data_IF_132949959929
#
_entry.id   IF_132949959929
#
_cell.length_a   1.000
_cell.length_b   1.000
_cell.length_c   1.000
_cell.angle_alpha   90.00
_cell.angle_beta   90.00
_cell.angle_gamma   90.00
#
_symmetry.space_group_name_H-M   'P 1'
#
loop_
_entity.id
_entity.type
_entity.pdbx_description
1 polymer ?
#
# COMPACT_ATOMS: atom_id res chain seq x y z
N UNK A 1 -2.78 38.68 -8.14
CA UNK A 1 -2.31 37.04 -8.52
C UNK A 1 -3.63 36.30 -7.98
N UNK A 2 -4.34 35.60 -8.96
CA UNK A 2 -5.10 34.69 -8.81
C UNK A 2 -4.97 33.89 -7.88
N UNK A 3 -6.09 32.81 -6.89
CA UNK A 3 -5.02 32.44 -5.81
C UNK A 3 -6.60 31.24 -5.98
N UNK A 4 -5.96 30.25 -5.76
CA UNK A 4 -6.79 29.03 -5.54
C UNK A 4 -6.55 28.15 -4.11
N UNK A 5 -7.54 27.17 -3.50
CA UNK A 5 -7.45 26.90 -2.32
C UNK A 5 -7.73 25.46 -2.77
N UNK A 6 -6.79 24.85 -1.91
CA UNK A 6 -6.44 23.13 -1.99
C UNK A 6 -6.65 22.66 -0.56
N UNK A 7 -7.44 21.85 -0.34
CA UNK A 7 -7.74 20.84 0.62
C UNK A 7 -6.59 19.42 0.53
N UNK A 8 -6.24 19.62 1.89
CA UNK A 8 -5.71 18.45 1.82
C UNK A 8 -5.73 17.94 3.50
N UNK A 9 -6.23 16.70 3.37
CA UNK A 9 -6.39 15.48 4.65
C UNK A 9 -5.03 15.61 5.42
N UNK A 10 -5.69 15.72 6.72
CA UNK A 10 -4.67 15.86 7.98
C UNK A 10 -5.48 15.29 9.24
N UNK A 11 -5.26 14.16 9.81
CA UNK A 11 -6.00 13.65 10.79
C UNK A 11 -7.35 13.13 9.72
N UNK A 12 -8.61 13.43 10.90
CA UNK A 12 -9.88 13.24 11.00
C UNK A 12 -10.42 14.63 10.43
N UNK A 13 -9.72 15.78 9.52
CA UNK A 13 -9.93 16.89 8.87
C UNK A 13 -9.23 16.88 7.95
N UNK A 14 -9.54 18.30 7.38
CA UNK A 14 -8.27 18.85 6.23
C UNK A 14 -7.86 20.15 6.76
N UNK A 15 -6.71 20.63 6.49
CA UNK A 15 -5.57 21.72 6.20
C UNK A 15 -6.03 22.35 4.67
N UNK A 16 -6.33 24.19 4.92
CA UNK A 16 -6.80 24.16 3.66
C UNK A 16 -5.21 25.39 3.47
N UNK A 17 -4.38 25.25 2.14
CA UNK A 17 -3.52 26.23 1.89
C UNK A 17 -4.27 27.04 0.74
N UNK A 18 -3.99 28.06 0.16
CA UNK A 18 -3.84 29.42 -0.90
C UNK A 18 -2.65 29.15 -1.69
N UNK A 19 -2.50 28.54 -2.89
CA UNK A 19 -1.31 28.46 -4.00
C UNK A 19 -2.00 29.47 -5.50
N UNK A 20 -0.96 29.82 -5.90
CA UNK A 20 -0.88 30.68 -7.15
C UNK A 20 -1.83 29.46 -8.35
N UNK A 21 -2.58 30.41 -9.01
CA UNK A 21 -3.33 29.64 -9.95
C UNK A 21 -3.01 29.04 -11.25
N UNK A 22 -1.34 29.10 -11.07
CA UNK A 22 -0.52 28.58 -11.84
C UNK A 22 -0.06 27.06 -12.02
N UNK A 23 -0.16 26.93 -10.09
CA UNK A 23 -0.03 26.18 -9.43
C UNK A 23 -0.20 24.44 -9.82
N UNK A 24 0.70 23.17 -10.57
CA UNK A 24 0.24 22.01 -10.61
C UNK A 24 -0.42 21.03 -9.67
N UNK A 25 -1.70 20.96 -9.43
CA UNK A 25 -2.09 20.29 -8.66
C UNK A 25 -3.07 19.07 -9.17
N UNK A 26 -2.09 17.59 -8.24
CA UNK A 26 -2.57 16.59 -8.77
C UNK A 26 -3.28 15.51 -7.31
N UNK A 27 -4.66 15.17 -8.03
CA UNK A 27 -5.40 14.16 -7.71
C UNK A 27 -6.28 13.18 -8.21
N UNK A 28 -6.58 12.45 -7.18
CA UNK A 28 -7.66 11.08 -7.72
C UNK A 28 -8.68 11.53 -8.59
N UNK A 29 -8.94 10.87 -9.66
CA UNK A 29 -10.00 10.82 -10.25
C UNK A 29 -11.14 9.73 -10.36
N UNK A 30 -11.34 8.91 -9.60
CA UNK A 30 -12.17 8.34 -9.11
C UNK A 30 -13.70 9.21 -9.47
N UNK A 31 -14.25 7.66 -10.07
CA UNK A 31 -15.89 8.24 -10.23
C UNK A 31 -16.39 7.18 -9.13
N UNK A 32 -18.02 8.02 -8.51
CA UNK A 32 -19.17 7.36 -7.96
C UNK A 32 -19.46 5.93 -8.06
N UNK A 33 -19.36 5.00 -7.52
CA UNK A 33 -19.16 3.81 -8.00
C UNK A 33 -21.31 3.57 -8.79
N UNK A 34 -21.56 3.43 -9.71
CA UNK A 34 -22.68 2.90 -10.58
C UNK A 34 -23.97 2.11 -9.77
N UNK A 35 -22.88 0.87 -9.33
CA UNK A 35 -23.80 -0.34 -8.12
C UNK A 35 -22.97 -0.43 -6.99
N UNK A 36 -23.81 -0.92 -6.26
CA UNK A 36 -22.86 -1.54 -4.51
C UNK A 36 -21.88 -2.30 -4.63
N UNK A 37 -21.34 -2.80 -3.99
CA UNK A 37 -19.89 -3.56 -3.78
C UNK A 37 -20.52 -5.31 -4.10
N UNK A 38 -21.83 -5.45 -3.66
CA UNK A 38 -22.05 -6.68 -3.80
C UNK A 38 -22.22 -7.16 -5.25
N UNK A 39 -23.20 -5.94 -6.32
CA UNK A 39 -22.88 -6.54 -7.69
C UNK A 39 -22.14 -6.40 -8.81
N UNK A 40 -21.14 -5.28 -7.95
CA UNK A 40 -19.73 -5.23 -8.76
C UNK A 40 -18.58 -6.24 -8.74
N UNK A 41 -18.81 -7.03 -7.44
CA UNK A 41 -18.08 -8.25 -6.97
C UNK A 41 -18.25 -9.64 -7.58
N UNK A 42 -19.60 -9.78 -7.62
CA UNK A 42 -20.28 -10.56 -8.30
C UNK A 42 -20.06 -10.97 -9.85
N UNK A 43 -20.38 -9.59 -10.68
CA UNK A 43 -20.55 -9.40 -11.66
C UNK A 43 -19.25 -9.61 -12.72
N UNK A 44 -18.29 -9.36 -11.62
CA UNK A 44 -16.60 -10.12 -11.65
C UNK A 44 -16.50 -11.24 -11.43
N UNK A 45 -17.06 -12.29 -10.42
CA UNK A 45 -17.01 -13.11 -10.14
C UNK A 45 -17.53 -14.21 -11.65
N UNK A 46 -18.35 -13.84 -12.07
CA UNK A 46 -19.14 -14.29 -13.07
C UNK A 46 -18.66 -13.80 -14.62
N UNK A 47 -18.17 -12.84 -14.83
CA UNK A 47 -17.26 -12.28 -16.11
C UNK A 47 -16.09 -12.35 -16.21
N UNK A 48 -15.22 -13.12 -15.73
CA UNK A 48 -13.51 -12.93 -15.42
C UNK A 48 -13.06 -12.70 -16.39
N UNK A 49 -11.67 -12.18 -16.22
CA UNK A 49 -10.76 -11.60 -17.26
C UNK A 49 -9.85 -13.29 -17.59
N UNK A 50 -10.02 -13.61 -18.68
CA UNK A 50 -8.99 -15.32 -19.15
C UNK A 50 -9.05 -16.12 -18.20
N UNK A 51 -10.62 -16.47 -17.70
CA UNK A 51 -10.87 -17.83 -16.79
C UNK A 51 -12.05 -18.21 -16.99
N UNK A 52 -12.63 -19.06 -16.74
CA UNK A 52 -14.31 -19.85 -16.42
C UNK A 52 -14.82 -19.02 -15.20
N UNK A 53 -15.77 -18.40 -15.57
CA UNK A 53 -16.51 -18.04 -14.56
C UNK A 53 -16.36 -19.07 -13.18
N UNK A 54 -15.93 -18.83 -12.06
CA UNK A 54 -15.84 -19.08 -10.98
C UNK A 54 -16.67 -20.54 -10.15
N UNK A 55 -17.65 -20.11 -10.71
CA UNK A 55 -19.44 -21.59 -10.14
C UNK A 55 -19.14 -22.43 -11.43
N UNK A 56 -18.14 -22.33 -12.79
CA UNK A 56 -17.72 -23.43 -13.45
C UNK A 56 -16.51 -24.10 -12.83
N UNK A 57 -15.43 -23.37 -12.31
CA UNK A 57 -14.20 -24.34 -12.32
C UNK A 57 -14.47 -25.33 -10.92
N UNK A 58 -15.53 -24.25 -10.08
CA UNK A 58 -15.65 -25.14 -8.71
C UNK A 58 -16.50 -26.27 -9.72
N UNK A 59 -16.89 -26.12 -9.99
CA UNK A 59 -18.57 -27.52 -10.58
C UNK A 59 -17.55 -28.36 -11.35
N UNK A 60 -17.04 -27.97 -12.24
CA UNK A 60 -16.03 -28.76 -12.98
C UNK A 60 -14.72 -29.61 -12.26
N UNK A 61 -14.46 -28.74 -11.52
CA UNK A 61 -12.95 -29.71 -10.27
C UNK A 61 -13.66 -30.77 -9.22
N UNK A 62 -14.53 -30.67 -9.02
CA UNK A 62 -14.72 -31.43 -8.11
C UNK A 62 -14.19 -31.21 -6.69
N UNK A 63 -13.80 -30.02 -6.26
CA UNK A 63 -13.02 -29.09 -5.21
C UNK A 63 -13.46 -29.82 -4.42
N UNK A 64 -12.78 -30.11 -3.14
CA UNK A 64 -13.52 -30.41 -1.72
C UNK A 64 -12.77 -29.26 -0.41
N UNK A 65 -11.96 -29.04 -0.69
CA UNK A 65 -11.65 -27.67 0.02
C UNK A 65 -11.00 -26.58 -0.55
N UNK A 66 -11.03 -25.49 -0.25
CA UNK A 66 -10.91 -23.80 -0.38
C UNK A 66 -10.53 -23.18 0.46
N UNK A 67 -9.48 -22.49 0.07
CA UNK A 67 -8.92 -21.58 0.58
C UNK A 67 -9.56 -19.70 0.10
N UNK A 68 -10.08 -19.41 0.60
CA UNK A 68 -10.41 -17.60 0.11
C UNK A 68 -9.58 -16.38 0.89
N UNK A 69 -8.31 -16.10 0.41
CA UNK A 69 -7.37 -14.96 0.82
C UNK A 69 -7.70 -13.72 0.79
N UNK A 70 -8.02 -13.48 2.10
CA UNK A 70 -8.71 -12.10 2.15
C UNK A 70 -7.01 -11.00 2.62
N UNK A 71 -7.12 -9.32 2.88
CA UNK A 71 -6.48 -8.69 3.17
C UNK A 71 -6.51 -8.72 4.91
N UNK A 72 -6.05 -7.93 5.72
CA UNK A 72 -6.16 -7.76 6.89
C UNK A 72 -6.53 -6.35 6.84
N UNK A 73 -7.00 -5.55 8.29
CA UNK A 73 -7.74 -4.40 8.89
C UNK A 73 -7.01 -3.18 8.16
N UNK A 74 -5.57 -3.30 7.94
CA UNK A 74 -4.36 -2.38 6.97
C UNK A 74 -5.07 -1.90 5.83
N UNK A 75 -5.83 -2.91 5.44
CA UNK A 75 -6.50 -2.84 3.64
C UNK A 75 -8.01 -2.18 3.87
N UNK A 76 -8.48 -0.72 3.50
CA UNK A 76 -9.86 -0.61 3.03
C UNK A 76 -10.97 -0.50 2.49
N UNK A 77 -10.43 -2.31 2.56
CA UNK A 77 -11.76 -3.51 1.67
C UNK A 77 -13.04 -3.94 2.29
N UNK A 78 -14.51 -3.20 1.86
CA UNK A 78 -15.53 -3.45 2.45
C UNK A 78 -15.94 -4.65 2.50
N UNK A 79 -15.15 -6.04 3.03
CA UNK A 79 -15.62 -7.46 2.47
C UNK A 79 -17.37 -7.67 3.35
N UNK A 80 -17.48 -7.28 4.48
CA UNK A 80 -18.65 -7.21 5.05
C UNK A 80 -20.36 -6.65 3.84
N UNK A 81 -19.97 -6.13 3.01
CA UNK A 81 -20.97 -5.71 1.93
C UNK A 81 -20.70 -7.08 0.77
N UNK A 82 -20.03 -7.67 0.45
CA UNK A 82 -19.49 -8.64 -0.67
C UNK A 82 -19.54 -9.72 -0.37
N UNK A 83 -18.35 -9.76 0.88
CA UNK A 83 -17.77 -11.38 1.01
C UNK A 83 -18.81 -12.79 1.05
N UNK A 84 -19.90 -12.06 1.67
CA UNK A 84 -21.02 -12.87 2.25
C UNK A 84 -21.40 -13.78 0.43
N UNK A 85 -21.82 -12.78 -0.46
CA UNK A 85 -21.90 -13.34 -1.82
C UNK A 85 -21.24 -14.00 -2.47
N UNK A 86 -19.84 -13.89 -2.02
CA UNK A 86 -18.66 -15.21 -2.83
C UNK A 86 -19.05 -16.25 -2.37
N UNK A 87 -19.17 -16.21 -1.11
CA UNK A 87 -18.92 -17.44 -0.33
C UNK A 87 -20.33 -18.45 -0.93
N UNK A 88 -21.23 -17.44 -0.66
CA UNK A 88 -23.15 -18.09 -1.50
C UNK A 88 -22.35 -18.57 -2.55
N UNK A 89 -22.07 -17.90 -3.79
CA UNK A 89 -21.52 -18.62 -4.64
C UNK A 89 -20.95 -19.74 -5.07
N UNK A 90 -19.71 -20.05 -4.38
CA UNK A 90 -18.95 -20.68 -4.11
C UNK A 90 -20.00 -22.09 -3.54
N UNK A 91 -20.43 -22.22 -2.26
CA UNK A 91 -21.07 -23.03 -1.72
C UNK A 91 -22.51 -23.58 -2.65
N UNK A 92 -23.25 -22.96 -3.60
CA UNK A 92 -23.74 -22.71 -5.18
C UNK A 92 -23.35 -23.61 -5.78
N UNK A 93 -21.85 -23.45 -5.95
CA UNK A 93 -20.93 -24.29 -7.07
C UNK A 93 -20.81 -25.89 -6.12
N UNK A 94 -20.98 -26.26 -4.90
CA UNK A 94 -20.54 -27.59 -4.13
C UNK A 94 -19.96 -27.41 -3.28
N UNK A 95 -18.75 -26.28 -2.65
CA UNK A 95 -18.12 -26.57 -1.78
C UNK A 95 -18.76 -26.29 -0.29
N UNK A 96 -19.32 -27.44 0.20
CA UNK A 96 -19.42 -27.28 1.28
C UNK A 96 -18.90 -26.03 2.52
N UNK A 97 -19.61 -25.11 3.06
CA UNK A 97 -19.20 -24.32 3.99
C UNK A 97 -17.72 -24.85 5.08
N UNK A 98 -17.96 -25.55 5.59
CA UNK A 98 -16.96 -26.55 6.20
C UNK A 98 -15.64 -26.61 6.04
N UNK A 99 -16.05 -27.06 4.73
CA UNK A 99 -14.49 -27.54 3.93
C UNK A 99 -13.88 -25.29 3.02
N UNK A 100 -14.43 -24.72 3.68
CA UNK A 100 -14.10 -23.26 3.41
C UNK A 100 -13.28 -22.45 4.34
N UNK A 101 -11.46 -22.28 4.23
CA UNK A 101 -11.05 -21.43 4.78
C UNK A 101 -10.83 -19.98 4.62
N UNK A 102 -11.29 -18.82 5.68
CA UNK A 102 -11.04 -17.80 5.03
C UNK A 102 -9.63 -17.24 5.43
N UNK A 103 -8.53 -16.74 5.08
CA UNK A 103 -7.19 -16.91 5.55
C UNK A 103 -6.63 -15.32 5.46
N UNK A 104 -6.34 -14.47 6.54
CA UNK A 104 -6.12 -13.54 6.30
C UNK A 104 -4.49 -13.11 6.35
N UNK A 105 -4.12 -12.65 4.74
CA UNK A 105 -3.32 -12.43 4.67
C UNK A 105 -2.52 -11.12 5.29
N UNK A 106 -1.76 -11.18 6.38
CA UNK A 106 -1.03 -10.44 7.30
C UNK A 106 0.04 -10.38 7.32
N UNK A 107 0.88 -10.69 6.55
CA UNK A 107 2.58 -10.79 6.02
C UNK A 107 2.96 -11.09 7.33
N UNK A 108 3.68 -9.52 7.71
CA UNK A 108 4.73 -9.69 9.42
C UNK A 108 4.00 -8.90 10.02
N UNK A 109 2.67 -8.45 10.00
CA UNK A 109 1.24 -7.78 11.06
C UNK A 109 0.89 -8.64 12.01
N UNK A 110 0.56 -8.09 13.02
CA UNK A 110 -0.21 -8.70 14.34
C UNK A 110 -1.49 -9.59 13.55
N UNK A 111 -2.00 -10.50 14.21
CA UNK A 111 -3.14 -11.42 14.18
C UNK A 111 -3.91 -10.34 14.57
N UNK A 112 -5.51 -10.92 13.62
CA UNK A 112 -6.52 -9.65 14.05
C UNK A 112 -7.33 -9.86 15.09
N UNK A 113 -7.73 -8.82 15.89
CA UNK A 113 -9.19 -9.15 16.88
C UNK A 113 -10.21 -9.80 16.21
N UNK A 114 -11.23 -10.17 17.38
CA UNK A 114 -12.12 -10.72 16.77
C UNK A 114 -13.48 -9.59 16.92
N UNK A 115 -12.93 -8.32 16.73
CA UNK A 115 -13.78 -7.19 16.73
C UNK A 115 -13.36 -6.54 15.71
N UNK A 116 -12.31 -6.74 15.15
CA UNK A 116 -11.54 -6.13 13.83
C UNK A 116 -12.04 -7.39 12.83
N UNK A 117 -12.10 -8.30 13.20
CA UNK A 117 -12.78 -9.31 12.30
C UNK A 117 -14.21 -9.36 11.49
N UNK A 118 -15.26 -9.00 13.13
CA UNK A 118 -16.46 -8.81 12.89
C UNK A 118 -16.79 -7.12 11.97
N UNK A 119 -15.98 -6.11 11.98
CA UNK A 119 -15.35 -4.71 11.35
C UNK A 119 -15.56 -5.52 10.02
N UNK A 120 -14.43 -6.30 9.93
CA UNK A 120 -14.35 -6.21 8.30
C UNK A 120 -15.11 -7.36 7.17
N UNK A 121 -15.78 -8.07 8.02
CA UNK A 121 -16.25 -9.60 7.46
C UNK A 121 -17.74 -9.71 7.86
N UNK A 122 -17.92 -8.81 8.77
CA UNK A 122 -19.76 -8.93 9.25
C UNK A 122 -19.74 -10.09 9.99
N UNK A 123 -20.53 -9.90 11.10
CA UNK A 123 -21.10 -10.93 12.15
C UNK A 123 -21.34 -11.87 11.31
N UNK A 124 -22.14 -11.99 10.35
CA UNK A 124 -22.71 -13.25 9.75
C UNK A 124 -21.73 -14.49 9.26
N UNK A 125 -20.63 -13.42 8.24
CA UNK A 125 -19.32 -14.57 8.10
C UNK A 125 -18.59 -15.39 9.10
N UNK A 126 -18.34 -14.19 10.39
CA UNK A 126 -17.71 -14.60 11.19
C UNK A 126 -17.95 -16.29 11.97
N UNK A 127 -19.34 -15.74 12.23
CA UNK A 127 -20.06 -16.72 13.25
C UNK A 127 -19.89 -18.40 12.05
N UNK A 128 -19.95 -18.29 10.89
CA UNK A 128 -20.42 -19.52 10.11
C UNK A 128 -19.17 -20.10 9.71
N UNK A 129 -17.89 -19.35 8.97
CA UNK A 129 -17.20 -19.99 8.41
C UNK A 129 -15.40 -19.85 9.40
N UNK A 130 -14.74 -20.95 8.91
CA UNK A 130 -13.52 -20.81 9.76
C UNK A 130 -12.67 -19.65 9.11
N UNK A 131 -12.33 -18.99 10.20
CA UNK A 131 -11.05 -17.87 9.84
C UNK A 131 -9.87 -17.70 10.16
N UNK A 132 -8.94 -17.30 9.74
CA UNK A 132 -7.35 -17.71 10.08
C UNK A 132 -6.36 -16.68 9.80
N UNK A 133 -5.64 -16.28 10.61
CA UNK A 133 -4.51 -15.07 10.49
C UNK A 133 -2.96 -16.16 9.88
N UNK A 134 -3.10 -15.29 8.87
CA UNK A 134 -1.39 -16.38 8.29
C UNK A 134 -0.45 -15.89 9.37
N UNK A 135 0.47 -16.63 9.77
CA UNK A 135 1.84 -16.10 10.80
C UNK A 135 2.63 -16.47 9.92
N UNK A 136 3.58 -15.49 9.34
CA UNK A 136 4.93 -15.81 9.22
C UNK A 136 6.40 -15.97 9.86
N UNK A 137 5.87 -15.77 11.48
CA UNK A 137 6.98 -15.86 12.40
C UNK A 137 6.53 -17.26 13.09
N UNK A 138 6.10 -18.37 12.70
CA UNK A 138 5.35 -19.86 13.25
C UNK A 138 5.76 -20.94 12.03
N UNK A 139 6.98 -21.17 11.83
CA UNK A 139 7.57 -21.98 11.18
C UNK A 139 6.68 -23.82 10.83
N UNK A 140 5.80 -24.00 11.98
CA UNK A 140 4.54 -25.11 11.59
C UNK A 140 3.82 -24.91 10.90
N UNK A 141 3.45 -23.35 11.13
CA UNK A 141 2.02 -23.07 9.78
C UNK A 141 2.56 -22.72 8.65
N UNK A 142 3.79 -23.27 8.14
CA UNK A 142 4.44 -22.71 6.64
C UNK A 142 4.73 -24.12 6.13
N UNK A 143 4.87 -24.50 4.74
CA UNK A 143 4.97 -25.46 3.90
C UNK A 143 5.99 -25.24 3.54
N UNK A 144 7.12 -25.62 3.07
CA UNK A 144 7.95 -25.70 1.85
C UNK A 144 7.68 -26.12 0.57
N UNK A 145 7.54 -25.69 -0.65
CA UNK A 145 7.12 -25.98 -2.18
C UNK A 145 7.98 -26.10 -2.70
N UNK A 146 8.08 -26.85 -3.82
CA UNK A 146 8.92 -27.42 -4.71
C UNK A 146 9.58 -26.27 -5.52
N UNK A 147 10.56 -25.87 -6.16
CA UNK A 147 10.90 -24.89 -7.28
C UNK A 147 11.83 -23.86 -5.89
N UNK A 148 11.79 -22.67 -7.00
CA UNK A 148 12.54 -21.48 -5.84
C UNK A 148 12.04 -20.19 -6.48
N UNK A 149 12.13 -18.98 -5.91
CA UNK A 149 12.06 -17.83 -6.47
C UNK A 149 12.57 -17.23 -7.38
N UNK A 150 12.30 -16.03 -7.87
CA UNK A 150 13.08 -15.99 -9.00
C UNK A 150 14.62 -15.31 -8.76
N UNK A 151 14.73 -15.03 -7.30
CA UNK A 151 16.15 -14.98 -6.14
C UNK A 151 16.69 -15.75 -6.17
N UNK A 152 16.38 -16.74 -6.38
CA UNK A 152 16.83 -18.42 -6.06
C UNK A 152 16.90 -19.09 -4.39
N UNK A 153 15.96 -18.43 -4.04
CA UNK A 153 15.16 -18.37 -1.98
C UNK A 153 14.25 -19.43 -2.18
N UNK A 154 14.66 -20.43 -1.47
CA UNK A 154 13.62 -21.80 -0.89
C UNK A 154 12.33 -20.93 -0.60
N UNK A 155 11.12 -21.37 -1.45
CA UNK A 155 9.21 -20.70 -1.13
C UNK A 155 8.90 -21.55 0.12
N UNK A 156 8.14 -20.78 1.37
CA UNK A 156 7.71 -21.12 2.37
C UNK A 156 6.46 -20.36 2.74
N UNK A 157 5.35 -20.59 2.60
CA UNK A 157 4.29 -20.15 1.91
C UNK A 157 3.07 -21.07 3.11
N UNK A 158 2.24 -20.43 3.67
CA UNK A 158 0.92 -21.17 4.67
C UNK A 158 0.59 -21.92 4.47
N UNK A 159 0.85 -23.16 5.10
CA UNK A 159 0.37 -24.27 4.67
C UNK A 159 -1.32 -25.06 4.42
N UNK A 160 -2.14 -23.93 5.15
CA UNK A 160 -3.55 -24.61 4.92
C UNK A 160 -3.80 -23.47 3.30
N UNK A 161 -3.08 -22.87 2.75
CA UNK A 161 -3.23 -22.05 1.50
C UNK A 161 -2.85 -23.22 0.12
N UNK A 162 -1.37 -23.72 0.41
CA UNK A 162 -1.00 -24.81 -0.20
C UNK A 162 -1.40 -26.33 0.06
N UNK A 163 -2.03 -26.26 0.68
CA UNK A 163 -2.70 -27.97 0.79
C UNK A 163 -4.35 -27.99 0.47
N UNK A 164 -4.83 -26.71 0.34
CA UNK A 164 -6.35 -26.61 -0.59
C UNK A 164 -6.20 -27.00 -1.94
N UNK A 165 -7.11 -27.73 -2.29
CA UNK A 165 -7.64 -28.32 -3.67
C UNK A 165 -7.85 -27.06 -4.71
N UNK A 166 -8.30 -26.31 -3.90
CA UNK A 166 -8.65 -24.69 -4.78
C UNK A 166 -7.93 -23.37 -3.89
N UNK A 167 -7.63 -22.40 -4.88
CA UNK A 167 -7.45 -21.61 -3.76
C UNK A 167 -7.62 -20.25 -4.69
N UNK A 168 -8.50 -18.81 -3.88
CA UNK A 168 -8.87 -17.73 -4.14
C UNK A 168 -7.81 -17.12 -3.63
N UNK A 169 -7.51 -15.89 -4.04
CA UNK A 169 -7.16 -14.31 -4.03
C UNK A 169 -7.82 -13.33 -4.18
N UNK A 170 -7.91 -13.01 -2.64
CA UNK A 170 -8.48 -11.22 -2.90
C UNK A 170 -7.31 -10.21 -2.33
N UNK A 171 -7.67 -8.85 -2.68
CA UNK A 171 -6.70 -7.55 -2.30
C UNK A 171 -7.10 -6.62 -3.53
N UNK A 172 -6.71 -5.48 -2.31
CA UNK A 172 -7.09 -4.27 -2.99
C UNK A 172 -6.02 -3.84 -3.98
N UNK A 173 -6.37 -2.87 -4.67
CA UNK A 173 -5.51 -3.00 -5.65
C UNK A 173 -5.25 -1.13 -5.60
N UNK A 174 -4.28 -0.82 -5.18
CA UNK A 174 -3.72 0.60 -5.37
C UNK A 174 -2.10 1.22 -5.91
N UNK A 175 -2.13 2.12 -6.13
CA UNK A 175 -0.48 2.36 -6.21
C UNK A 175 0.91 1.96 -5.08
N UNK A 176 1.79 1.53 -5.51
CA UNK A 176 2.09 0.95 -3.92
C UNK A 176 3.81 1.72 -4.41
N UNK A 177 4.42 2.70 -3.58
CA UNK A 177 5.64 3.14 -3.84
C UNK A 177 7.20 2.20 -3.87
N UNK A 178 6.79 1.08 -4.07
CA UNK A 178 7.93 0.45 -3.58
C UNK A 178 8.01 -1.11 -4.84
N UNK A 179 6.41 -1.44 -5.17
CA UNK A 179 5.89 -2.52 -5.75
C UNK A 179 5.46 -2.18 -7.42
N UNK A 180 5.20 -1.42 -7.60
CA UNK A 180 4.18 -0.75 -8.71
C UNK A 180 2.72 -0.29 -7.93
N UNK A 181 2.23 -1.17 -7.43
CA UNK A 181 0.58 -1.54 -7.31
C UNK A 181 0.49 -2.75 -6.14
N UNK A 182 -0.52 -2.59 -5.18
CA UNK A 182 -0.73 -3.57 -4.29
C UNK A 182 -1.88 -4.59 -5.17
N UNK A 183 -2.28 -5.51 -4.43
CA UNK A 183 -3.17 -6.30 -5.04
C UNK A 183 -2.69 -7.74 -5.89
N UNK A 184 -3.16 -8.54 -6.53
CA UNK A 184 -2.76 -9.92 -7.46
C UNK A 184 -1.57 -10.54 -6.59
N UNK A 185 -0.64 -10.36 -7.37
CA UNK A 185 0.31 -11.54 -6.59
C UNK A 185 1.16 -10.81 -4.90
N UNK A 186 0.60 -10.37 -4.40
CA UNK A 186 1.26 -9.54 -3.04
C UNK A 186 -0.02 -10.01 -1.94
N UNK A 187 -1.40 -10.86 -2.21
CA UNK A 187 -2.09 -11.81 -1.72
C UNK A 187 -0.98 -12.80 -1.13
N UNK A 188 0.08 -12.78 -1.88
CA UNK A 188 0.63 -14.37 -1.25
C UNK A 188 1.95 -14.01 -0.80
N UNK A 189 2.47 -13.03 -1.81
CA UNK A 189 4.07 -12.67 -1.06
C UNK A 189 3.95 -11.07 -1.35
N UNK A 190 4.20 -10.60 -0.23
CA UNK A 190 4.56 -11.31 1.14
C UNK A 190 3.12 -12.14 2.00
N UNK A 191 2.11 -11.54 1.55
CA UNK A 191 0.95 -11.66 2.50
C UNK A 191 0.71 -12.82 2.80
N UNK A 192 1.38 -14.13 2.60
CA UNK A 192 0.98 -15.50 3.20
C UNK A 192 3.04 -16.38 3.46
N UNK A 193 3.86 -15.25 2.95
CA UNK A 193 5.13 -15.60 3.03
C UNK A 193 5.63 -16.14 4.66
N UNK A 194 6.97 -17.33 4.83
CA UNK A 194 8.18 -16.96 5.45
C UNK A 194 8.56 -15.47 6.29
N UNK A 195 8.56 -15.71 6.95
CA UNK A 195 9.49 -14.47 7.87
C UNK A 195 10.72 -13.94 7.21
N UNK A 196 11.34 -15.14 6.52
CA UNK A 196 12.56 -14.36 5.85
C UNK A 196 12.10 -14.52 4.30
N UNK A 197 11.08 -14.85 3.86
CA UNK A 197 10.49 -14.20 2.34
C UNK A 197 10.63 -12.83 2.57
N UNK A 198 9.65 -12.56 3.74
CA UNK A 198 9.14 -11.15 3.41
C UNK A 198 10.46 -10.18 3.93
N UNK A 199 11.13 -10.87 4.31
CA UNK A 199 12.49 -9.87 4.90
C UNK A 199 13.56 -9.42 3.41
N UNK A 200 14.01 -10.83 2.96
CA UNK A 200 14.38 -10.63 1.55
C UNK A 200 13.33 -9.67 0.48
N UNK A 201 12.34 -9.75 0.23
CA UNK A 201 11.57 -8.87 -0.16
C UNK A 201 11.61 -6.99 -0.35
N UNK A 202 12.22 -7.26 1.12
CA UNK A 202 12.41 -5.65 2.10
C UNK A 202 13.67 -5.37 1.94
N UNK A 203 14.68 -6.60 1.61
CA UNK A 203 16.35 -6.16 1.31
C UNK A 203 16.59 -4.74 0.86
N UNK A 204 17.96 -4.19 1.06
CA UNK A 204 18.79 -2.91 0.45
C UNK A 204 18.59 -3.04 -1.34
N UNK A 205 19.17 -4.51 -2.08
CA UNK A 205 19.12 -4.95 -3.41
C UNK A 205 17.99 -5.09 -4.19
N UNK A 206 16.71 -4.99 -3.10
CA UNK A 206 15.45 -5.17 -4.26
C UNK A 206 14.64 -3.34 -3.98
N UNK A 207 15.31 -2.62 -3.16
CA UNK A 207 14.49 -1.42 -2.98
C UNK A 207 15.32 -0.73 -3.59
N UNK A 208 16.07 -0.49 -3.54
CA UNK A 208 17.98 0.61 -4.36
C UNK A 208 17.36 0.24 -5.91
N UNK A 209 16.85 -0.50 -6.15
CA UNK A 209 16.61 -0.56 -7.32
C UNK A 209 15.85 0.56 -8.27
N UNK A 210 15.96 1.37 -9.52
CA UNK A 210 15.56 2.73 -9.74
C UNK A 210 13.80 2.16 -10.58
N UNK A 211 13.49 0.83 -10.70
CA UNK A 211 12.05 0.38 -11.25
C UNK A 211 11.48 -0.28 -10.05
N UNK A 212 12.15 0.45 -8.59
CA UNK A 212 11.11 -0.27 -7.90
C UNK A 212 10.49 1.36 -6.87
N UNK A 213 9.17 1.70 -7.60
CA UNK A 213 8.49 2.63 -7.29
C UNK A 213 7.08 2.81 -7.89
N UNK A 214 5.94 3.51 -7.63
CA UNK A 214 4.79 3.79 -7.96
C UNK A 214 4.75 3.66 -8.80
N UNK A 215 3.44 2.79 -9.21
CA UNK A 215 2.67 2.70 -10.81
C UNK A 215 3.55 1.20 -11.60
N UNK A 216 4.59 1.16 -11.07
CA UNK A 216 5.94 0.48 -12.49
C UNK A 216 6.13 -0.45 -11.77
N UNK A 217 5.48 -1.38 -12.49
CA UNK A 217 5.27 -3.57 -12.65
C UNK A 217 6.79 -4.01 -14.00
N UNK A 218 7.02 -3.07 -15.17
CA UNK A 218 8.05 -3.19 -15.83
C UNK A 218 9.10 -3.14 -15.41
N UNK A 219 10.24 -4.31 -15.38
CA UNK A 219 11.53 -4.21 -14.49
C UNK A 219 11.58 -3.81 -13.24
N UNK A 220 10.74 -3.91 -12.55
CA UNK A 220 10.19 -3.68 -10.61
C UNK A 220 10.74 -5.30 -10.29
N UNK A 221 11.94 -5.41 -9.44
CA UNK A 221 12.62 -6.42 -9.08
C UNK A 221 11.25 -7.05 -7.77
N UNK A 222 10.49 -6.08 -7.49
CA UNK A 222 9.60 -6.49 -6.05
C UNK A 222 8.51 -7.22 -6.69
N UNK A 223 8.00 -6.75 -8.21
CA UNK A 223 7.01 -7.31 -8.72
C UNK A 223 7.68 -8.83 -9.00
N UNK A 224 8.31 -8.80 -9.44
CA UNK A 224 8.79 -9.64 -10.50
C UNK A 224 9.34 -11.19 -9.47
N UNK A 225 9.76 -10.83 -8.60
CA UNK A 225 10.16 -11.56 -7.09
C UNK A 225 8.82 -11.91 -6.65
N UNK A 226 7.74 -11.53 -6.37
CA UNK A 226 6.42 -11.53 -5.41
C UNK A 226 5.34 -12.43 -6.76
N UNK A 227 5.77 -11.92 -8.20
CA UNK A 227 4.89 -13.05 -8.99
C UNK A 227 5.68 -14.13 -8.96
N UNK A 228 7.22 -14.58 -9.38
CA UNK A 228 7.44 -15.43 -9.40
C UNK A 228 7.26 -16.56 -8.27
N UNK A 229 6.48 -16.32 -6.91
CA UNK A 229 6.49 -16.84 -5.30
C UNK A 229 4.85 -17.27 -6.24
N UNK A 230 3.96 -16.52 -6.76
CA UNK A 230 3.00 -16.43 -6.58
C UNK A 230 2.42 -17.42 -7.66
N UNK A 231 2.97 -17.37 -9.15
CA UNK A 231 2.65 -18.55 -10.19
C UNK A 231 3.00 -19.91 -9.33
N UNK A 232 3.84 -20.14 -8.36
CA UNK A 232 4.26 -21.29 -8.22
C UNK A 232 3.46 -21.84 -6.78
N UNK A 233 2.52 -21.16 -6.29
CA UNK A 233 1.78 -21.01 -5.05
C UNK A 233 0.13 -21.85 -6.11
N UNK A 234 0.32 -21.25 -7.29
CA UNK A 234 -1.29 -21.62 -8.17
C UNK A 234 -2.08 -21.71 -7.88
N UNK A 235 -2.71 -20.14 -7.72
CA UNK A 235 -3.81 -19.75 -7.40
C UNK A 235 -5.11 -20.25 -8.60
N UNK A 236 -5.84 -20.79 -7.99
CA UNK A 236 -7.16 -21.18 -9.41
C UNK A 236 -7.95 -19.82 -9.80
N UNK A 237 -8.03 -18.39 -8.90
CA UNK A 237 -8.72 -17.25 -9.22
C UNK A 237 -8.39 -16.13 -8.25
N UNK A 238 -8.47 -15.35 -8.79
CA UNK A 238 -8.60 -14.00 -7.86
C UNK A 238 -9.54 -12.71 -8.39
N UNK A 239 -9.67 -11.84 -7.52
CA UNK A 239 -10.83 -11.13 -6.78
C UNK A 239 -9.53 -9.97 -6.62
N UNK A 240 -9.57 -8.74 -7.71
CA UNK A 240 -8.88 -7.61 -7.74
C UNK A 240 -9.70 -6.26 -7.49
N UNK A 241 -10.05 -5.57 -6.35
CA UNK A 241 -10.87 -4.69 -5.53
C UNK A 241 -10.66 -3.23 -5.53
N UNK A 242 -10.59 -2.27 -6.41
CA UNK A 242 -10.81 -1.10 -6.28
C UNK A 242 -11.40 -0.53 -5.79
N UNK A 243 -10.61 0.63 -4.83
CA UNK A 243 -12.00 1.33 -3.71
C UNK A 243 -11.56 2.84 -4.10
N UNK A 244 -12.75 3.56 -3.71
CA UNK A 244 -12.41 4.90 -4.05
C UNK A 244 -12.18 5.90 -2.79
N UNK A 245 -11.91 7.03 -2.61
CA UNK A 245 -11.75 7.74 -1.07
C UNK A 245 -12.99 7.60 -0.41
N UNK A 246 -13.64 7.15 -0.26
CA UNK A 246 -14.74 7.11 0.80
C UNK A 246 -15.07 5.29 0.81
N UNK A 247 -13.98 4.65 0.31
CA UNK A 247 -13.68 3.30 0.79
C UNK A 247 -14.66 2.21 0.40
N UNK A 248 -16.08 3.17 -0.50
CA UNK A 248 -16.57 1.89 -1.59
C UNK A 248 -15.64 1.38 -2.60
N UNK A 249 -16.19 0.33 -2.88
CA UNK A 249 -15.90 -0.71 -4.16
C UNK A 249 -15.83 0.13 -5.42
N UNK A 250 -15.02 0.77 -6.00
CA UNK A 250 -15.50 1.27 -7.49
C UNK A 250 -15.26 0.87 -8.57
N UNK A 251 -14.27 -0.41 -8.38
CA UNK A 251 -14.39 -1.73 -9.74
C UNK A 251 -13.89 -2.79 -8.80
N UNK A 252 -14.60 -4.29 -9.58
CA UNK A 252 -13.78 -5.02 -9.39
C UNK A 252 -13.31 -6.18 -10.42
N UNK A 253 -12.35 -6.23 -10.68
CA UNK A 253 -11.74 -7.52 -11.87
C UNK A 253 -11.36 -8.56 -10.97
N UNK A 254 -12.00 -9.71 -11.68
CA UNK A 254 -11.76 -11.47 -11.22
C UNK A 254 -11.18 -12.16 -12.33
N UNK A 255 -10.28 -13.32 -12.70
CA UNK A 255 -10.43 -14.15 -13.16
C UNK A 255 -8.81 -14.74 -12.89
N UNK A 256 -8.01 -14.83 -14.00
CA UNK A 256 -6.51 -15.47 -13.96
C UNK A 256 -5.77 -14.36 -12.97
N UNK A 257 -4.55 -14.65 -12.42
CA UNK A 257 -4.02 -14.06 -11.57
C UNK A 257 -3.44 -13.26 -11.89
N UNK A 258 -2.54 -12.67 -13.39
CA UNK A 258 -2.06 -11.79 -14.08
C UNK A 258 -2.96 -11.22 -15.29
N UNK A 259 -3.74 -11.46 -15.62
CA UNK A 259 -4.74 -10.48 -16.37
C UNK A 259 -5.60 -9.84 -15.82
N UNK A 260 -6.19 -10.68 -15.01
CA UNK A 260 -6.77 -9.61 -14.16
C UNK A 260 -6.29 -8.63 -13.07
N UNK A 261 -4.97 -8.84 -12.54
CA UNK A 261 -4.39 -8.07 -11.58
C UNK A 261 -4.01 -6.64 -12.62
N UNK A 262 -3.28 -6.93 -14.09
CA UNK A 262 -2.86 -6.30 -14.91
C UNK A 262 -3.97 -4.65 -15.19
N UNK A 263 -5.58 -5.84 -15.76
CA UNK A 263 -6.55 -5.02 -15.74
C UNK A 263 -7.06 -4.06 -14.87
N UNK A 264 -7.12 -4.38 -13.53
CA UNK A 264 -7.01 -3.90 -12.07
C UNK A 264 -6.42 -2.72 -12.06
N UNK A 265 -4.46 -2.91 -12.11
CA UNK A 265 -3.81 -1.75 -12.43
C UNK A 265 -3.43 -0.77 -13.27
N UNK A 266 -4.41 -1.47 -14.42
CA UNK A 266 -4.39 -0.49 -15.33
C UNK A 266 -5.71 0.47 -15.26
N UNK A 267 -6.88 0.41 -14.79
CA UNK A 267 -7.76 0.86 -13.94
C UNK A 267 -7.00 1.93 -13.06
N UNK A 268 -6.46 1.39 -11.47
CA UNK A 268 -6.05 1.82 -10.99
C UNK A 268 -4.96 2.93 -11.64
N UNK A 269 -3.97 2.97 -12.44
CA UNK A 269 -3.27 3.65 -12.60
C UNK A 269 -4.19 5.20 -13.70
N UNK A 270 -4.93 5.04 -14.29
CA UNK A 270 -5.87 6.02 -14.68
C UNK A 270 -6.52 6.54 -13.57
N UNK A 271 -6.84 6.39 -12.65
CA UNK A 271 -7.59 6.82 -11.12
C UNK A 271 -6.56 8.15 -10.48
N UNK A 272 -5.41 7.44 -10.16
CA UNK A 272 -4.49 7.32 -9.06
C UNK A 272 -3.13 8.12 -9.56
N UNK A 273 -2.54 7.75 -11.19
CA UNK A 273 -1.28 8.42 -11.08
C UNK A 273 -1.20 9.24 -12.12
N UNK A 274 -1.68 10.67 -12.18
CA UNK A 274 -1.32 11.62 -13.30
C UNK A 274 -0.01 11.82 -14.08
N UNK A 275 -0.14 12.12 -15.04
CA UNK A 275 1.14 12.02 -15.07
C UNK A 275 2.10 13.66 -14.73
N UNK A 276 3.49 13.47 -14.96
CA UNK A 276 3.36 14.81 -14.68
C UNK A 276 4.41 15.42 -15.95
N UNK A 277 3.76 15.96 -16.35
CA UNK A 277 4.25 17.60 -17.68
C UNK A 277 5.47 18.13 -17.15
N UNK A 278 5.24 18.64 -16.22
CA UNK A 278 6.69 19.87 -15.64
C UNK A 278 6.81 19.07 -14.18
N UNK A 279 7.98 18.92 -14.16
CA UNK A 279 8.69 18.59 -12.39
C UNK A 279 8.66 20.71 -11.93
N UNK A 280 8.28 20.55 -10.53
CA UNK A 280 8.48 22.28 -9.69
C UNK A 280 9.18 22.04 -9.09
N UNK A 281 9.45 23.37 -8.56
CA UNK A 281 10.65 23.73 -7.85
C UNK A 281 10.50 23.14 -6.13
N UNK A 282 8.98 23.74 -5.92
CA UNK A 282 8.54 23.02 -4.80
C UNK A 282 7.40 22.38 -4.93
N UNK A 283 7.35 20.77 -4.07
CA UNK A 283 5.83 20.16 -3.74
C UNK A 283 5.67 20.21 -2.57
N UNK A 284 3.89 20.25 -2.41
CA UNK A 284 3.59 20.53 -1.10
C UNK A 284 2.46 18.92 -1.25
N UNK A 285 2.69 18.42 0.00
CA UNK A 285 2.08 16.99 -0.12
C UNK A 285 1.09 16.86 1.24
N UNK A 286 0.39 15.74 1.51
CA UNK A 286 0.18 15.47 2.77
C UNK A 286 0.37 13.92 2.75
N UNK A 287 -0.18 13.25 3.61
CA UNK A 287 0.03 12.01 4.31
C UNK A 287 -1.16 11.16 3.80
N UNK A 288 -2.31 11.31 3.51
CA UNK A 288 -4.03 11.06 2.87
C UNK A 288 -4.94 11.19 4.52
N UNK A 289 -4.34 12.00 4.96
CA UNK A 289 -5.23 11.78 6.68
C UNK A 289 -5.23 10.90 7.10
N UNK A 290 -6.13 10.56 8.28
CA UNK A 290 -6.29 9.09 8.98
C UNK A 290 -6.97 8.02 8.38
N UNK A 291 -6.50 6.84 8.65
CA UNK A 291 -5.29 6.37 9.50
C UNK A 291 -3.67 6.67 8.56
N UNK A 292 -3.75 6.89 7.62
CA UNK A 292 -2.28 6.96 7.02
C UNK A 292 -1.63 7.94 7.31
N UNK A 293 -1.76 8.94 8.09
CA UNK A 293 -0.86 10.01 9.07
C UNK A 293 -0.93 9.58 10.13
N UNK A 294 -1.32 8.54 10.62
CA UNK A 294 -1.21 8.49 12.27
C UNK A 294 0.19 7.94 12.96
N UNK A 295 1.33 8.08 11.63
CA UNK A 295 2.63 8.13 12.39
C UNK A 295 3.55 8.61 11.53
N UNK A 296 4.65 8.73 11.95
CA UNK A 296 5.94 9.43 10.54
C UNK A 296 6.11 8.39 9.73
N UNK A 297 5.91 7.16 10.41
CA UNK A 297 6.90 5.46 9.39
C UNK A 297 5.13 5.84 7.86
N UNK A 298 4.41 5.99 8.24
CA UNK A 298 3.28 6.13 7.07
C UNK A 298 3.31 7.23 6.35
N UNK A 299 3.86 8.61 6.66
CA UNK A 299 3.98 9.87 6.00
C UNK A 299 4.98 9.02 5.28
N UNK A 300 6.20 9.02 5.22
CA UNK A 300 7.27 8.31 4.46
C UNK A 300 6.63 8.26 2.99
N UNK A 301 5.51 7.63 3.11
CA UNK A 301 5.06 7.18 1.46
C UNK A 301 4.78 8.35 0.97
N UNK A 302 4.03 9.43 1.05
CA UNK A 302 3.65 11.12 0.73
C UNK A 302 5.12 11.54 0.36
N UNK A 303 5.93 11.62 1.07
CA UNK A 303 7.38 12.07 0.95
C UNK A 303 7.90 11.48 -0.15
N UNK A 304 7.91 10.45 -0.55
CA UNK A 304 8.53 9.61 -1.82
C UNK A 304 7.17 9.54 -2.97
N UNK A 305 6.27 9.18 -2.92
CA UNK A 305 5.02 9.25 -4.20
C UNK A 305 5.01 10.85 -4.43
N UNK A 306 5.42 11.66 -4.45
CA UNK A 306 5.34 12.94 -4.68
C UNK A 306 6.94 13.19 -5.56
N UNK A 307 8.02 12.29 -5.69
CA UNK A 307 9.30 12.84 -6.46
C UNK A 307 9.25 12.83 -7.88
N UNK A 308 8.26 11.84 -8.45
CA UNK A 308 7.95 12.45 -9.92
C UNK A 308 7.73 13.92 -10.49
N UNK A 309 7.35 14.59 -9.53
CA UNK A 309 6.85 16.23 -9.92
C UNK A 309 7.89 16.96 -9.05
N UNK A 310 8.82 16.36 -8.37
CA UNK A 310 9.49 17.59 -7.81
C UNK A 310 11.24 17.57 -9.00
N UNK A 311 11.81 19.09 -8.81
CA UNK A 311 12.91 18.79 -9.22
C UNK A 311 14.44 18.28 -8.73
N UNK A 312 15.16 17.72 -9.15
CA UNK A 312 16.31 17.39 -8.50
C UNK A 312 16.79 18.73 -7.67
N UNK A 313 17.19 18.31 -6.42
CA UNK A 313 17.78 19.39 -5.44
C UNK A 313 16.14 20.89 -5.16
N UNK A 314 15.01 20.73 -5.67
CA UNK A 314 14.00 20.65 -5.08
C UNK A 314 13.61 20.69 -4.08
N UNK A 315 12.61 21.15 -3.69
CA UNK A 315 12.13 21.10 -2.02
C UNK A 315 10.23 20.04 -1.80
N UNK A 316 10.52 19.46 -1.09
CA UNK A 316 9.12 18.59 -0.14
C UNK A 316 8.91 19.37 1.17
N UNK A 317 7.85 19.82 0.66
CA UNK A 317 6.76 20.07 2.21
C UNK A 317 6.03 18.68 2.31
N UNK A 318 5.82 18.26 3.91
CA UNK A 318 5.46 17.56 3.55
C UNK A 318 4.44 17.48 5.08
N UNK A 319 3.22 17.50 5.23
CA UNK A 319 1.81 17.73 6.18
C UNK A 319 1.65 16.00 6.55
N UNK A 320 1.82 16.22 8.45
CA UNK A 320 0.71 14.55 8.80
C UNK A 320 0.82 14.41 10.25
N UNK A 321 -0.51 14.09 10.08
CA UNK A 321 -0.67 14.23 12.30
C UNK A 321 0.30 13.65 12.72
N UNK A 322 0.76 12.73 12.74
CA UNK A 322 1.62 11.91 13.76
C UNK A 322 0.94 11.68 15.33
N UNK A 323 -0.38 11.28 15.04
CA UNK A 323 -1.02 11.69 16.38
C UNK A 323 -0.60 10.21 16.96
N UNK A 324 -0.11 9.00 16.75
CA UNK A 324 0.30 7.91 17.02
C UNK A 324 1.35 7.82 17.26
N UNK A 325 2.45 8.65 17.03
CA UNK A 325 4.07 9.51 17.46
C UNK A 325 4.62 8.66 16.22
N UNK A 326 5.83 8.30 15.78
CA UNK A 326 6.85 7.81 14.96
C UNK A 326 6.63 6.82 14.09
N UNK A 327 6.20 5.47 14.97
CA UNK A 327 6.24 4.13 14.32
C UNK A 327 6.68 3.73 15.62
N UNK A 328 6.98 2.47 15.18
CA UNK A 328 7.53 1.12 16.07
C UNK A 328 8.84 1.42 16.69
N UNK A 329 8.99 0.44 17.60
CA UNK A 329 10.10 0.75 18.38
C UNK A 329 11.55 0.38 17.40
N UNK A 330 11.42 -0.50 16.61
CA UNK A 330 12.06 -1.02 15.62
C UNK A 330 12.88 0.31 15.14
N UNK A 331 11.78 0.94 14.31
CA UNK A 331 11.50 1.80 13.27
C UNK A 331 12.25 2.94 14.11
N UNK A 332 11.95 3.41 15.31
CA UNK A 332 12.32 4.78 15.98
C UNK A 332 13.93 4.21 16.61
N UNK A 333 14.27 3.21 17.24
CA UNK A 333 15.83 2.87 17.19
C UNK A 333 16.32 3.19 15.67
N UNK A 334 16.12 2.86 14.77
CA UNK A 334 17.08 3.16 13.47
C UNK A 334 17.29 4.76 13.01
N UNK A 335 15.80 5.42 13.62
CA UNK A 335 15.70 6.48 13.30
C UNK A 335 16.78 7.03 14.66
N UNK A 336 16.85 6.84 15.57
CA UNK A 336 18.02 7.70 16.48
C UNK A 336 19.09 7.47 16.31
N UNK A 337 19.29 5.74 15.98
CA UNK A 337 20.90 5.51 15.74
C UNK A 337 21.70 6.41 14.54
N UNK A 338 20.82 6.62 13.27
CA UNK A 338 21.29 6.79 12.07
C UNK A 338 20.89 8.71 12.08
N UNK A 339 20.43 8.90 12.97
CA UNK A 339 19.53 10.62 13.17
C UNK A 339 21.10 11.32 12.62
N UNK A 340 20.56 11.96 11.50
CA UNK A 340 21.72 12.85 10.41
C UNK A 340 22.46 11.73 9.13
N UNK A 341 22.68 11.21 9.72
CA UNK A 341 23.75 10.64 9.07
C UNK A 341 23.08 8.99 8.14
N UNK A 342 22.12 9.37 7.56
CA UNK A 342 21.28 8.36 6.51
C UNK A 342 22.41 8.06 5.16
N UNK A 343 23.53 8.64 4.91
CA UNK A 343 24.28 7.81 4.28
C UNK A 343 24.90 6.40 4.91
N UNK A 344 25.41 6.59 6.19
CA UNK A 344 25.90 5.50 7.13
C UNK A 344 25.09 4.37 7.35
N UNK A 345 23.34 4.55 7.06
CA UNK A 345 22.46 3.86 7.17
C UNK A 345 22.41 2.53 5.99
N UNK A 346 22.36 3.72 5.01
CA UNK A 346 22.56 2.59 3.14
C UNK A 346 24.17 2.33 3.22
N UNK A 347 25.13 2.69 3.94
CA UNK A 347 26.29 2.09 3.63
C UNK A 347 26.05 0.51 4.69
N UNK A 348 25.59 0.71 5.69
CA UNK A 348 25.19 -0.22 6.81
C UNK A 348 24.41 -1.70 5.61
N UNK A 349 23.05 -1.11 5.60
CA UNK A 349 21.92 -2.27 4.95
C UNK A 349 22.50 -2.38 3.73
N UNK A 350 23.22 -1.87 2.89
CA UNK A 350 24.00 -2.81 1.86
C UNK A 350 24.97 -3.67 2.39
N UNK A 351 26.12 -3.80 3.13
CA UNK A 351 27.61 -4.50 3.94
C UNK A 351 26.56 -5.53 4.57
N UNK A 352 25.62 -5.97 4.86
CA UNK A 352 24.82 -6.96 5.77
C UNK A 352 23.38 -7.57 5.10
N UNK A 353 23.72 -9.13 5.21
CA UNK A 353 22.24 -9.63 4.77
C UNK A 353 21.50 -9.80 5.82
N UNK A 354 21.72 -9.06 6.93
CA UNK A 354 20.74 -8.99 8.45
C UNK A 354 20.00 -8.24 8.06
N UNK A 355 18.23 -8.30 7.98
CA UNK A 355 17.63 -7.28 7.49
C UNK A 355 16.72 -6.40 8.90
N UNK A 356 17.32 -5.38 9.18
CA UNK A 356 16.15 -5.34 10.41
C UNK A 356 14.88 -5.14 9.99
N UNK A 357 14.02 -5.18 11.27
CA UNK A 357 12.75 -4.90 10.78
C UNK A 357 12.25 -3.60 10.60
N UNK A 358 11.77 -2.82 9.82
CA UNK A 358 11.33 -1.48 9.15
C UNK A 358 12.21 -1.08 8.84
N UNK A 359 13.09 -1.21 8.52
CA UNK A 359 14.19 -0.91 7.75
C UNK A 359 13.78 -0.03 6.29
N UNK A 360 13.48 -0.68 5.84
CA UNK A 360 12.97 -0.59 4.01
C UNK A 360 12.26 1.22 4.18
N UNK A 361 11.54 1.15 4.84
CA UNK A 361 10.49 2.43 5.32
C UNK A 361 11.88 3.85 5.49
N UNK A 362 13.09 3.58 6.28
CA UNK A 362 13.79 4.87 6.14
C UNK A 362 14.64 4.29 4.88
N UNK A 363 15.18 3.22 4.37
CA UNK A 363 15.71 3.04 2.73
C UNK A 363 14.73 3.89 1.61
N UNK A 364 12.99 3.55 1.95
CA UNK A 364 12.57 4.37 0.93
C UNK A 364 13.11 6.07 1.37
N UNK A 365 12.37 6.52 2.34
CA UNK A 365 12.81 7.66 2.86
C UNK A 365 13.91 8.46 2.20
N UNK A 366 15.59 7.84 2.47
CA UNK A 366 16.64 7.90 2.09
C UNK A 366 16.67 8.29 0.20
N UNK A 367 15.57 7.78 -0.70
CA UNK A 367 15.62 8.05 -1.61
C UNK A 367 14.94 9.25 -2.04
N UNK A 368 14.09 9.95 -1.26
CA UNK A 368 13.64 12.09 -1.05
C UNK A 368 14.44 12.50 -0.38
N UNK A 369 15.76 12.28 0.49
CA UNK A 369 16.66 13.01 0.63
C UNK A 369 17.65 12.92 -0.47
N UNK A 370 18.09 11.72 -1.08
CA UNK A 370 19.10 12.02 -2.37
C UNK A 370 18.64 12.61 -3.54
N UNK A 371 17.58 13.00 -3.38
CA UNK A 371 17.06 13.14 -4.54
C UNK A 371 16.51 15.01 -4.37
N UNK A 372 16.73 15.45 -3.17
CA UNK A 372 16.14 16.71 -3.02
C UNK A 372 17.39 17.70 -2.17
N UNK A 373 17.70 16.97 -1.14
CA UNK A 373 18.79 17.37 0.04
C UNK A 373 18.62 17.13 1.34
N UNK A 374 19.21 16.90 2.18
CA UNK A 374 18.90 17.20 4.02
C UNK A 374 17.81 18.34 3.99
N UNK A 375 18.39 19.41 3.51
CA UNK A 375 17.55 20.66 4.14
C UNK A 375 16.13 21.06 2.89
N UNK A 376 16.23 20.25 2.49
CA UNK A 376 14.96 20.36 1.17
C UNK A 376 13.72 19.55 1.53
N UNK A 377 13.82 18.26 2.47
CA UNK A 377 12.78 17.39 2.71
C UNK A 377 12.07 18.14 4.33
N UNK A 378 11.15 19.00 4.40
CA UNK A 378 10.49 20.07 5.55
C UNK A 378 9.44 18.84 5.69
N UNK A 379 8.91 18.62 7.18
CA UNK A 379 7.90 17.64 7.03
C UNK A 379 7.36 18.86 8.88
N UNK A 380 6.07 19.08 8.34
CA UNK A 380 5.30 20.04 9.31
C UNK A 380 4.16 19.10 10.20
N UNK A 381 4.39 18.96 11.72
CA UNK A 381 3.55 18.13 12.37
C UNK A 381 2.83 18.45 13.45
N UNK A 382 1.95 18.52 14.09
CA UNK A 382 1.22 18.92 15.37
C UNK A 382 1.74 17.85 16.59
N UNK A 383 1.87 16.49 16.40
CA UNK A 383 1.86 15.35 16.65
C UNK A 383 3.21 15.35 17.50
N UNK A 384 4.43 15.86 16.83
CA UNK A 384 5.74 15.04 17.58
C UNK A 384 6.27 16.90 17.76
N UNK A 385 7.09 16.50 19.21
CA UNK A 385 8.19 17.52 19.28
C UNK A 385 9.36 17.48 18.54
N UNK A 386 10.03 18.80 18.76
CA UNK A 386 11.22 19.24 18.03
C UNK A 386 12.31 18.69 18.28
N UNK A 387 12.45 17.89 19.41
CA UNK A 387 13.48 16.85 19.91
C UNK A 387 13.09 15.79 19.03
N UNK A 388 12.03 15.27 18.94
CA UNK A 388 11.41 13.85 18.04
C UNK A 388 12.11 13.72 16.64
N UNK A 389 11.38 15.24 16.22
CA UNK A 389 11.26 15.62 14.74
C UNK A 389 13.13 15.69 14.52
N UNK A 390 13.79 16.13 15.12
CA UNK A 390 15.47 16.44 15.29
C UNK A 390 16.44 15.44 14.82
N UNK A 391 15.29 14.02 14.81
CA UNK A 391 15.77 12.33 15.27
C UNK A 391 15.80 11.86 13.71
N UNK A 392 14.61 12.26 12.99
CA UNK A 392 13.96 11.89 11.90
C UNK A 392 14.57 12.40 10.42
N UNK A 393 15.46 12.64 10.60
CA UNK A 393 15.98 12.81 9.01
C UNK A 393 15.54 14.00 8.06
N UNK A 394 14.71 15.17 8.68
CA UNK A 394 14.05 15.72 8.05
C UNK A 394 13.98 17.44 8.56
N UNK A 395 13.94 18.50 8.16
CA UNK A 395 13.63 19.88 8.77
C UNK A 395 12.20 19.90 9.47
N UNK A 396 12.18 19.44 10.50
CA UNK A 396 11.29 19.37 10.97
C UNK A 396 10.64 20.60 12.11
N UNK A 397 9.18 20.90 11.65
CA UNK A 397 8.13 22.17 12.07
C UNK A 397 7.57 21.26 13.23
N UNK A 398 7.96 21.49 14.66
CA UNK A 398 6.79 21.78 15.68
C UNK A 398 5.80 22.86 16.00
N UNK A 399 4.75 22.03 15.13
CA UNK A 399 3.79 22.91 14.99
C UNK A 399 2.62 22.62 16.13
N UNK A 400 1.73 23.68 16.54
CA UNK A 400 0.83 23.87 17.44
C UNK A 400 -0.30 22.76 16.90
N UNK A 401 -1.13 21.83 17.32
CA UNK A 401 -1.94 21.05 16.01
C UNK A 401 -3.10 22.10 15.54
N UNK A 402 -3.54 23.18 16.32
CA UNK A 402 -4.13 24.19 15.80
C UNK A 402 -3.44 24.96 14.54
N UNK A 403 -2.05 25.35 14.49
CA UNK A 403 -1.46 26.10 13.63
C UNK A 403 -0.62 24.96 12.33
N UNK A 404 -0.88 24.18 11.94
CA UNK A 404 -0.17 23.78 11.25
C UNK A 404 -0.40 24.12 9.48
N UNK A 405 -1.81 24.62 9.43
CA UNK A 405 -2.12 24.87 8.19
C UNK A 405 -1.76 26.33 8.33
N UNK A 406 -0.72 27.10 9.09
CA UNK A 406 -0.43 28.60 8.90
C UNK A 406 0.71 28.62 9.06
N UNK A 407 1.25 27.34 9.36
CA UNK A 407 2.79 27.05 9.33
C UNK A 407 3.26 26.18 7.45
N UNK A 408 2.56 25.46 7.31
CA UNK A 408 2.35 25.14 5.87
C UNK A 408 2.22 26.31 4.90
N UNK A 409 1.49 27.43 5.18
CA UNK A 409 1.07 28.36 4.27
C UNK A 409 1.94 29.75 4.24
N UNK A 410 2.95 29.52 5.74
CA UNK A 410 4.27 30.48 5.62
C UNK A 410 5.47 30.12 5.29
N UNK A 411 5.27 28.80 5.17
CA UNK A 411 6.03 28.64 4.32
C UNK A 411 6.03 27.98 2.72
N UNK A 412 5.06 28.39 1.77
CA UNK A 412 4.30 28.13 0.68
C UNK A 412 4.51 29.63 0.31
N UNK A 413 4.39 30.85 1.21
CA UNK A 413 4.38 31.91 1.12
C UNK A 413 5.39 32.52 0.79
N UNK A 414 6.90 31.92 1.47
CA UNK A 414 8.19 32.15 1.40
C UNK A 414 8.49 31.98 0.21
N UNK A 415 8.55 30.44 -1.01
CA UNK A 415 8.62 29.91 -1.89
C UNK A 415 7.85 30.75 -2.88
N UNK A 416 6.72 31.06 -2.79
CA UNK A 416 6.51 32.10 -4.04
C UNK A 416 6.34 33.13 -3.92
N UNK A 417 7.03 33.93 -2.88
CA UNK A 417 7.89 35.35 -2.87
C UNK A 417 9.01 34.80 -3.07
N UNK A 418 9.81 33.87 -3.36
CA UNK A 418 11.01 33.91 -4.52
C UNK A 418 10.96 33.51 -6.05
N UNK A 419 9.88 33.47 -6.30
CA UNK A 419 9.20 33.09 -7.77
C UNK A 419 9.00 31.39 -7.66
N UNK A 420 9.24 30.47 -6.78
CA UNK A 420 9.61 29.01 -7.06
C UNK A 420 8.18 28.57 -7.98
N UNK A 421 8.43 27.33 -8.90
CA UNK A 421 7.16 27.02 -9.16
C UNK A 421 6.35 26.01 -8.39
N UNK A 422 5.34 26.08 -7.88
CA UNK A 422 4.78 25.00 -7.06
C UNK A 422 3.66 23.64 -7.77
N UNK A 423 3.79 22.88 -7.01
CA UNK A 423 2.59 21.44 -7.11
C UNK A 423 2.47 21.25 -6.04
N UNK A 424 1.27 20.82 -5.85
CA UNK A 424 0.05 20.29 -4.80
C UNK A 424 -0.18 18.84 -5.50
N UNK A 425 0.40 17.64 -3.88
CA UNK A 425 -0.46 16.30 -4.06
C UNK A 425 -1.42 16.07 -2.93
N UNK A 426 -2.43 16.35 -2.41
CA UNK A 426 -3.43 16.88 -1.34
C UNK A 426 -3.31 15.54 -1.00
N UNK A 427 -3.09 14.04 -1.86
CA UNK A 427 -3.58 13.05 -1.16
C UNK A 427 -2.39 11.80 -1.15
N UNK A 428 -0.78 12.90 -0.96
CA UNK A 428 -0.06 11.61 -1.17
C UNK A 428 0.18 10.21 -0.01
N UNK A 429 -0.53 9.39 -0.35
CA UNK A 429 -0.04 8.54 -1.03
C UNK A 429 -0.84 7.83 -2.26
N UNK A 430 -2.50 8.26 -1.58
CA UNK A 430 -3.45 7.89 -2.70
C UNK A 430 -3.61 8.22 -4.12
N UNK A 431 -2.61 9.34 -4.34
CA UNK A 431 -2.41 10.07 -5.04
C UNK A 431 -0.70 9.70 -5.90
N UNK A 432 -0.49 9.42 -6.89
CA UNK A 432 1.08 9.02 -7.03
C UNK A 432 1.48 9.44 -7.99
N UNK A 433 1.63 10.84 -8.58
CA UNK A 433 1.90 11.53 -9.88
C UNK A 433 2.93 10.50 -10.75
N UNK A 434 3.02 10.22 -11.87
CA UNK A 434 4.07 9.34 -12.34
C UNK A 434 5.00 10.20 -13.40
N UNK A 435 6.30 9.77 -13.94
CA UNK A 435 6.74 10.32 -15.07
C UNK A 435 5.51 10.09 -16.66
N UNK A 436 5.83 11.13 -17.27
CA UNK A 436 5.15 11.59 -18.59
C UNK A 436 5.22 10.14 -19.56
#
# INVERSE_FOLDING_TARGET
MLIMLVNMPYNNRHIEISVPDDAAVYRTSYREPENDARNLVINAVRNPVNSLPLSEILKKSGVRSLVIVVSDITRPIPYADFLDAVLEEIEDSGVGRENIIILIATGMHRPSTAAEQEYMFGRKVCKHYRIMDHRADKPDGLVRIPGRSRAGRPIELNRHFIEADFRIITGLVEPHFMAGFSGGRKAICPGLCSLDTVKIFHSFGFLDDPCAVNGNLEGNPLHYESLSIARQADAGFAINLVVDRKHRVAEAVAGDLEASHEEACRLVNKYTCPPVAQKKDVVITSSGGYPLDATFYQCVKGMVSCLPAVKKGGVVVSAGSCSEGIGSDEYQKIMHEYSGRWGDFLDHIKSTDHIIKDQWQFQMQTKTLQHVGDDNLIFVTGGLKASDLARLSVKGIDASEGSVQENVQKILDGFIKEGRSIAVIPEGPYCAPCEA
#
